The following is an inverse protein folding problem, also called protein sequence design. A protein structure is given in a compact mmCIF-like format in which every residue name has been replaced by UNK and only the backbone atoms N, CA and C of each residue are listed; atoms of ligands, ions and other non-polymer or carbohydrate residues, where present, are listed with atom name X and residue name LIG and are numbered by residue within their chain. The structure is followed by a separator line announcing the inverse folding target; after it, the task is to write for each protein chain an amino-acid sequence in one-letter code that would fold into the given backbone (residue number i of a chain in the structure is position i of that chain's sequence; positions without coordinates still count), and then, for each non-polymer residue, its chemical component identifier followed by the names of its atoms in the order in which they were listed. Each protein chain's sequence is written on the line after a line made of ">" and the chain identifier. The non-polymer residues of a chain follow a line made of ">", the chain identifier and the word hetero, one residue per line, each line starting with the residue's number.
data_IF_740096492928
#
_entry.id   IF_740096492928
#
_cell.length_a   1.000
_cell.length_b   1.000
_cell.length_c   1.000
_cell.angle_alpha   90.00
_cell.angle_beta   90.00
_cell.angle_gamma   90.00
#
_symmetry.space_group_name_H-M   'P 1'
#
loop_
_entity.id
_entity.type
_entity.pdbx_description
1 polymer ?
#
# COMPACT_ATOMS: atom_id res chain seq x y z
N UNK A 1 9.94 -6.54 -33.95
CA UNK A 1 8.27 -6.42 -34.12
C UNK A 1 8.19 -5.22 -33.52
N UNK A 2 7.70 -4.37 -34.32
CA UNK A 2 7.16 -3.45 -34.15
C UNK A 2 6.31 -2.83 -33.03
N UNK A 3 6.49 -2.97 -31.61
CA UNK A 3 5.34 -2.21 -30.62
C UNK A 3 4.92 -1.19 -31.27
N UNK A 4 3.63 -1.26 -31.63
CA UNK A 4 2.71 0.04 -32.06
C UNK A 4 3.23 0.61 -30.40
N UNK A 5 2.92 1.90 -30.56
CA UNK A 5 3.28 2.41 -29.43
C UNK A 5 1.80 2.38 -28.35
N UNK A 6 1.84 2.52 -27.71
CA UNK A 6 0.58 1.64 -26.76
C UNK A 6 -0.82 3.13 -26.67
N UNK A 7 -1.84 3.08 -26.87
CA UNK A 7 -2.95 4.16 -27.03
C UNK A 7 -3.10 4.14 -25.57
N UNK A 8 -3.73 5.60 -25.66
CA UNK A 8 -3.99 6.29 -23.95
C UNK A 8 -5.63 5.21 -23.89
N UNK A 9 -6.42 4.63 -24.50
CA UNK A 9 -7.48 3.87 -24.55
C UNK A 9 -6.88 3.26 -23.81
N UNK A 10 -5.95 2.23 -23.97
CA UNK A 10 -5.22 0.80 -23.46
C UNK A 10 -4.82 1.20 -22.11
N UNK A 11 -4.48 2.11 -21.89
CA UNK A 11 -3.51 3.13 -20.85
C UNK A 11 -4.27 3.04 -19.76
N UNK A 12 -5.71 3.39 -20.18
CA UNK A 12 -6.67 3.23 -18.96
C UNK A 12 -7.61 2.38 -18.65
N UNK A 13 -7.75 1.96 -19.34
CA UNK A 13 -8.41 0.24 -19.52
C UNK A 13 -7.52 -0.42 -18.73
N UNK A 14 -6.43 -0.70 -18.52
CA UNK A 14 -5.57 -1.58 -18.25
C UNK A 14 -5.42 -0.92 -16.38
N UNK A 15 -5.05 0.24 -16.40
CA UNK A 15 -5.41 1.19 -15.20
C UNK A 15 -6.44 1.40 -14.33
N UNK A 16 -7.53 1.00 -15.17
CA UNK A 16 -9.09 0.03 -14.42
C UNK A 16 -9.22 -0.82 -13.90
N UNK A 17 -8.66 -2.17 -14.59
CA UNK A 17 -8.68 -3.42 -14.59
C UNK A 17 -7.58 -3.70 -12.90
N UNK A 18 -6.34 -2.72 -13.41
CA UNK A 18 -5.30 -2.92 -11.99
C UNK A 18 -5.82 -2.15 -10.62
N UNK A 19 -6.99 -0.88 -10.42
CA UNK A 19 -7.67 -0.57 -9.65
C UNK A 19 -8.67 -1.61 -8.79
N UNK A 20 -9.36 -2.19 -9.51
CA UNK A 20 -10.68 -3.50 -9.82
C UNK A 20 -9.71 -4.37 -9.03
N UNK A 21 -8.52 -5.23 -9.41
CA UNK A 21 -7.83 -6.30 -8.73
C UNK A 21 -7.36 -5.89 -7.72
N UNK A 22 -6.97 -4.52 -7.38
CA UNK A 22 -6.73 -4.46 -5.80
C UNK A 22 -7.73 -3.43 -4.41
N UNK A 23 -8.57 -4.27 -5.32
CA UNK A 23 -9.56 -4.00 -4.59
C UNK A 23 -10.38 -2.23 -4.08
N UNK A 24 -9.93 -1.43 -4.99
CA UNK A 24 -9.81 -0.34 -4.77
C UNK A 24 -11.50 1.00 -5.61
N UNK A 25 -12.12 -0.36 -6.30
CA UNK A 25 -13.54 -0.10 -6.75
C UNK A 25 -13.61 -0.52 -8.76
N UNK A 26 -14.52 -0.06 -9.17
CA UNK A 26 -14.91 -0.49 -9.92
C UNK A 26 -14.90 1.03 -11.10
N UNK A 27 -13.68 1.59 -11.48
CA UNK A 27 -14.03 2.74 -12.01
C UNK A 27 -13.85 2.34 -13.26
N UNK A 28 -14.74 3.03 -14.77
CA UNK A 28 -14.72 2.96 -15.92
C UNK A 28 -14.03 3.95 -16.73
N UNK A 29 -13.52 3.18 -17.91
CA UNK A 29 -12.41 4.02 -18.57
C UNK A 29 -13.66 5.47 -18.64
N UNK A 30 -14.72 5.32 -19.00
CA UNK A 30 -15.53 6.44 -19.55
C UNK A 30 -15.68 7.65 -18.29
N UNK A 31 -15.32 7.38 -17.13
CA UNK A 31 -15.23 8.33 -15.54
C UNK A 31 -13.99 8.80 -15.73
N UNK A 32 -13.02 7.98 -16.34
CA UNK A 32 -11.62 9.16 -16.55
C UNK A 32 -11.61 10.09 -17.77
N UNK A 33 -12.36 9.73 -18.91
CA UNK A 33 -12.67 10.78 -19.50
C UNK A 33 -13.49 11.86 -19.18
N UNK A 34 -14.16 11.54 -18.88
CA UNK A 34 -15.52 12.64 -18.04
C UNK A 34 -14.74 13.36 -17.13
N UNK A 35 -14.04 12.92 -16.37
CA UNK A 35 -13.16 13.92 -15.72
C UNK A 35 -12.71 14.76 -16.30
N UNK A 36 -11.63 14.14 -17.44
CA UNK A 36 -11.09 14.79 -18.06
C UNK A 36 -11.44 15.99 -18.57
N UNK A 37 -12.65 16.32 -18.81
CA UNK A 37 -13.72 16.85 -19.69
C UNK A 37 -14.76 17.59 -18.27
N UNK A 38 -13.77 17.87 -17.07
CA UNK A 38 -14.81 17.92 -16.18
C UNK A 38 -16.21 18.03 -15.63
N UNK A 39 -17.03 16.90 -16.19
CA UNK A 39 -18.04 16.30 -15.82
C UNK A 39 -18.66 16.02 -14.43
N UNK A 40 -19.48 16.43 -14.22
CA UNK A 40 -19.96 16.37 -12.47
C UNK A 40 -20.29 14.60 -12.03
N UNK A 41 -20.45 14.12 -13.07
CA UNK A 41 -21.15 12.77 -13.13
C UNK A 41 -19.96 11.64 -12.36
N UNK A 42 -18.52 12.50 -12.93
CA UNK A 42 -17.60 11.50 -12.59
C UNK A 42 -17.12 11.91 -10.88
N UNK A 43 -17.50 13.35 -10.49
CA UNK A 43 -16.97 13.99 -9.13
C UNK A 43 -16.89 12.74 -8.03
N UNK A 44 -18.11 11.85 -7.61
CA UNK A 44 -18.49 11.03 -6.52
C UNK A 44 -17.48 10.04 -6.32
N UNK A 45 -17.33 9.64 -7.68
CA UNK A 45 -16.58 8.39 -8.08
C UNK A 45 -15.09 9.06 -7.36
N UNK A 46 -14.59 9.69 -8.23
CA UNK A 46 -13.13 9.82 -7.49
C UNK A 46 -12.77 10.55 -6.15
N UNK A 47 -14.08 10.76 -5.43
CA UNK A 47 -13.87 10.81 -4.14
C UNK A 47 -13.62 9.73 -3.01
N UNK A 48 -14.60 8.56 -3.67
CA UNK A 48 -14.29 7.07 -3.69
C UNK A 48 -13.57 6.45 -3.72
N UNK A 49 -13.07 6.90 -4.65
CA UNK A 49 -11.74 6.13 -5.25
C UNK A 49 -10.37 6.81 -4.32
N UNK A 50 -10.54 7.88 -4.01
CA UNK A 50 -9.37 8.74 -3.49
C UNK A 50 -9.35 8.13 -2.23
N UNK A 51 -10.43 8.33 -1.61
CA UNK A 51 -10.52 7.53 -0.05
C UNK A 51 -10.12 6.35 -0.17
N UNK A 52 -10.35 5.25 -0.68
CA UNK A 52 -10.24 4.17 -0.87
C UNK A 52 -8.46 3.78 -1.35
N UNK A 53 -7.80 4.54 -1.75
CA UNK A 53 -6.37 4.78 -2.06
C UNK A 53 -5.85 5.04 -1.02
N UNK A 54 -6.32 6.39 -0.10
CA UNK A 54 -5.72 6.76 1.17
C UNK A 54 -5.65 6.17 2.30
N UNK A 55 -7.17 5.89 2.56
CA UNK A 55 -7.25 4.63 3.42
C UNK A 55 -6.04 3.59 4.12
N UNK A 56 -5.53 2.72 3.19
CA UNK A 56 -4.25 1.93 3.66
C UNK A 56 -3.28 2.62 3.76
N UNK A 57 -3.27 3.49 2.89
CA UNK A 57 -1.37 4.49 3.34
C UNK A 57 -1.47 5.07 4.50
N UNK A 58 -3.04 5.02 5.27
CA UNK A 58 -3.30 5.65 6.80
C UNK A 58 -3.29 5.07 7.44
N UNK A 59 -3.75 3.66 7.49
CA UNK A 59 -3.44 2.15 8.21
C UNK A 59 -1.99 2.21 9.12
N UNK A 60 -1.10 2.29 8.52
CA UNK A 60 0.24 2.83 8.79
C UNK A 60 0.54 3.40 9.83
N UNK A 61 -0.09 4.55 9.57
CA UNK A 61 0.11 5.91 10.62
C UNK A 61 -1.35 5.47 12.08
N UNK A 62 -2.42 5.38 11.46
CA UNK A 62 -3.31 4.95 12.62
C UNK A 62 -3.11 3.98 13.63
N UNK A 63 -1.74 3.01 13.05
CA UNK A 63 -1.45 1.89 13.89
C UNK A 63 0.00 2.80 15.02
N UNK A 64 0.14 4.05 14.87
CA UNK A 64 0.98 4.86 15.61
C UNK A 64 0.08 6.06 16.54
N UNK A 65 -0.81 5.96 16.44
CA UNK A 65 -1.69 6.97 17.24
C UNK A 65 -2.28 5.95 18.36
N UNK A 66 -2.00 7.26 19.63
CA UNK A 66 -2.35 5.97 20.73
C UNK A 66 -3.94 6.07 21.34
N UNK A 67 -4.37 4.50 21.66
CA UNK A 67 -5.76 4.52 22.12
C UNK A 67 -6.07 5.80 22.72
N UNK A 68 -7.40 6.40 22.14
CA UNK A 68 -7.85 7.25 22.64
C UNK A 68 -8.35 8.45 21.59
N UNK A 69 -7.07 8.66 20.93
CA UNK A 69 -7.79 9.94 19.80
C UNK A 69 -8.80 8.58 18.35
N UNK A 70 -9.96 9.37 18.52
CA UNK A 70 -11.27 8.56 17.99
C UNK A 70 -10.58 8.87 16.70
N UNK A 71 -10.55 7.49 16.11
CA UNK A 71 -10.13 7.28 14.42
C UNK A 71 -10.61 8.01 13.87
N UNK A 72 -10.24 8.90 12.77
CA UNK A 72 -11.07 10.11 11.86
C UNK A 72 -11.76 9.08 10.94
N UNK A 73 -12.14 8.05 11.64
CA UNK A 73 -13.14 7.02 10.57
C UNK A 73 -14.93 7.86 10.69
N UNK A 74 -14.77 9.27 11.47
CA UNK A 74 -16.08 9.94 11.68
C UNK A 74 -16.31 11.05 10.70
N UNK A 75 -14.89 10.87 10.09
CA UNK A 75 -15.04 12.57 9.30
C UNK A 75 -15.34 12.04 7.95
N UNK A 76 -16.45 13.51 7.59
CA UNK A 76 -17.07 13.31 6.33
C UNK A 76 -15.80 12.94 5.19
N UNK A 77 -16.40 12.01 3.83
CA UNK A 77 -15.21 11.38 2.96
C UNK A 77 -14.28 12.85 2.25
N UNK A 78 -14.72 13.30 1.97
CA UNK A 78 -14.09 14.59 1.64
C UNK A 78 -12.99 15.29 2.67
N UNK A 79 -13.08 15.28 3.43
CA UNK A 79 -12.62 16.04 4.66
C UNK A 79 -11.27 15.00 5.06
N UNK A 80 -11.75 13.40 4.76
CA UNK A 80 -10.21 13.12 5.37
C UNK A 80 -9.69 12.34 3.95
N UNK A 81 -10.38 12.96 2.50
CA UNK A 81 -9.50 13.19 1.61
C UNK A 81 -8.64 14.34 1.53
N UNK A 82 -9.16 15.20 1.84
CA UNK A 82 -8.32 16.89 2.01
C UNK A 82 -7.05 16.46 2.97
N UNK A 83 -7.19 15.82 4.09
CA UNK A 83 -6.29 15.70 5.16
C UNK A 83 -5.43 14.66 4.53
N UNK A 84 -5.91 14.23 3.93
CA UNK A 84 -5.64 12.82 2.91
C UNK A 84 -4.05 13.51 2.15
N UNK A 85 -4.67 14.14 1.42
CA UNK A 85 -3.59 14.75 0.31
C UNK A 85 -3.04 15.53 0.86
N UNK A 86 -3.17 16.20 2.03
CA UNK A 86 -2.07 17.77 2.67
C UNK A 86 -1.06 16.74 2.98
N UNK A 87 -1.21 15.37 4.13
CA UNK A 87 -0.23 14.74 4.40
C UNK A 87 1.08 14.13 3.21
N UNK A 88 0.45 13.88 2.61
CA UNK A 88 1.19 13.41 1.31
C UNK A 88 2.05 14.51 0.59
N UNK A 89 1.31 16.02 0.83
CA UNK A 89 1.84 16.84 0.38
C UNK A 89 1.55 17.85 -0.71
N UNK A 90 -0.30 17.74 -1.59
CA UNK A 90 -0.84 18.00 -2.09
C UNK A 90 -1.09 18.92 -1.68
N UNK A 91 -1.04 20.03 -2.38
CA UNK A 91 -1.40 21.66 -2.12
C UNK A 91 -1.90 22.60 -2.95
N UNK A 92 -2.94 21.83 -3.65
CA UNK A 92 -3.39 22.81 -5.21
C UNK A 92 -4.56 23.23 -4.60
N UNK A 93 -4.83 24.79 -4.46
CA UNK A 93 -5.68 25.17 -3.77
C UNK A 93 -6.98 25.25 -3.99
N UNK A 94 -7.43 24.66 -5.49
CA UNK A 94 -8.87 24.38 -6.06
C UNK A 94 -9.35 23.48 -5.84
N UNK A 95 -9.10 22.59 -4.99
CA UNK A 95 -9.16 20.84 -4.41
C UNK A 95 -9.55 21.23 -2.82
N UNK A 96 -8.90 22.27 -2.31
CA UNK A 96 -9.08 22.79 -1.28
C UNK A 96 -10.45 23.15 -0.91
N UNK A 97 -10.82 24.14 -1.63
CA UNK A 97 -12.00 24.98 -2.32
C UNK A 97 -13.16 24.33 -2.56
N UNK A 98 -12.96 23.70 -3.63
CA UNK A 98 -14.20 22.54 -3.41
C UNK A 98 -14.92 22.06 -2.30
N UNK A 99 -15.69 22.33 -2.22
CA UNK A 99 -16.98 21.86 -1.44
C UNK A 99 -17.73 20.72 -1.64
N UNK A 100 -19.21 20.59 -0.73
CA UNK A 100 -19.73 19.54 -0.89
C UNK A 100 -20.89 19.87 -2.33
N UNK A 101 -20.69 21.14 -3.03
CA UNK A 101 -21.53 21.14 -4.14
C UNK A 101 -20.55 20.88 -5.44
N UNK A 102 -21.58 19.72 -6.47
CA UNK A 102 -20.92 19.05 -7.27
C UNK A 102 -20.94 19.54 -8.71
N UNK A 103 -20.66 20.76 -8.63
CA UNK A 103 -20.86 21.36 -10.01
C UNK A 103 -19.27 20.97 -10.92
N UNK A 104 -18.56 21.57 -10.61
CA UNK A 104 -17.01 21.37 -11.04
C UNK A 104 -15.77 20.98 -10.51
N UNK A 105 -14.82 20.41 -10.59
CA UNK A 105 -13.53 20.00 -10.15
C UNK A 105 -13.21 18.29 -9.97
N UNK A 106 -14.17 17.30 -11.16
CA UNK A 106 -13.37 16.22 -11.06
C UNK A 106 -12.27 15.98 -12.11
N UNK A 107 -11.53 17.08 -12.57
CA UNK A 107 -9.96 17.38 -13.02
C UNK A 107 -9.71 17.61 -12.11
N UNK A 108 -9.58 18.34 -11.43
CA UNK A 108 -8.49 18.28 -10.00
C UNK A 108 -8.64 16.87 -9.24
N UNK A 109 -9.45 16.25 -9.12
CA UNK A 109 -9.88 15.03 -8.32
C UNK A 109 -8.74 14.26 -9.05
N UNK A 110 -8.79 14.09 -10.57
CA UNK A 110 -7.99 13.34 -11.05
C UNK A 110 -6.49 13.55 -11.50
N UNK A 111 -6.49 14.86 -11.44
CA UNK A 111 -4.98 15.19 -11.18
C UNK A 111 -4.79 15.08 -9.78
N UNK A 112 -5.42 15.27 -8.83
CA UNK A 112 -4.77 14.83 -7.02
C UNK A 112 -4.63 13.30 -7.27
N UNK A 113 -5.59 12.72 -8.04
CA UNK A 113 -5.38 11.07 -8.11
C UNK A 113 -4.09 10.60 -8.69
N UNK A 114 -3.64 11.40 -10.21
CA UNK A 114 -2.82 11.13 -11.12
C UNK A 114 -0.97 11.34 -9.89
N UNK A 115 -1.63 12.81 -9.45
CA UNK A 115 -0.54 12.91 -8.68
C UNK A 115 -0.10 12.04 -7.69
N UNK A 116 -0.79 10.93 -6.61
CA UNK A 116 -0.73 10.54 -6.12
C UNK A 116 -0.28 9.40 -6.63
N UNK A 117 -0.60 8.94 -7.83
CA UNK A 117 -0.31 7.54 -8.33
C UNK A 117 1.31 8.02 -8.76
N UNK A 118 1.64 9.04 -9.09
CA UNK A 118 3.28 9.41 -9.17
C UNK A 118 4.35 9.49 -7.62
N UNK A 119 3.48 9.89 -7.53
CA UNK A 119 4.48 10.25 -5.88
C UNK A 119 4.44 9.32 -5.29
N UNK A 120 3.28 8.03 -4.31
CA UNK A 120 3.10 7.71 -3.48
C UNK A 120 3.61 6.15 -4.18
N UNK A 121 2.85 5.96 -5.45
CA UNK A 121 3.51 4.29 -5.69
C UNK A 121 2.76 3.64 -4.93
N UNK A 122 1.49 3.86 -5.08
CA UNK A 122 0.62 3.06 -4.01
C UNK A 122 0.21 2.07 -4.54
N UNK A 123 0.17 1.64 -5.61
CA UNK A 123 0.03 0.35 -6.63
C UNK A 123 1.06 -0.78 -5.62
N UNK A 124 2.37 -0.28 -5.72
CA UNK A 124 3.74 -1.29 -5.38
C UNK A 124 3.14 -1.59 -3.85
N UNK A 125 2.73 -0.52 -3.35
CA UNK A 125 2.37 -0.66 -1.61
C UNK A 125 1.59 -1.65 -1.89
N UNK A 126 0.25 -1.36 -1.62
CA UNK A 126 -0.52 -2.36 -2.09
C UNK A 126 -0.46 -4.02 -2.05
N UNK A 127 0.15 -3.85 -3.61
CA UNK A 127 0.93 -5.17 -3.48
C UNK A 127 1.26 -5.92 -2.61
N UNK A 128 2.18 -5.15 -1.97
CA UNK A 128 3.46 -5.60 -0.83
C UNK A 128 2.80 -5.77 0.07
N UNK A 129 1.95 -5.17 0.59
CA UNK A 129 0.92 -5.22 2.00
C UNK A 129 -0.62 -6.27 1.69
N UNK A 130 -0.45 -6.95 0.43
CA UNK A 130 -1.40 -8.05 -0.14
C UNK A 130 -0.75 -9.46 0.42
N UNK A 131 0.55 -9.21 -0.35
CA UNK A 131 1.30 -10.20 -0.50
C UNK A 131 1.36 -11.16 0.39
N UNK A 132 0.46 -12.57 -0.25
CA UNK A 132 1.02 -13.55 0.72
C UNK A 132 2.01 -14.26 1.66
N UNK A 133 2.26 -14.13 2.87
CA UNK A 133 3.44 -14.20 3.77
C UNK A 133 3.64 -16.27 4.13
N UNK A 134 4.18 -16.39 3.43
CA UNK A 134 4.02 -17.79 3.37
C UNK A 134 4.85 -18.99 4.30
N UNK A 135 5.70 -17.57 4.81
CA UNK A 135 6.93 -17.96 5.63
C UNK A 135 6.57 -18.95 6.72
N UNK A 136 7.51 -19.80 7.29
CA UNK A 136 7.62 -19.99 8.93
C UNK A 136 8.12 -19.35 9.86
N UNK A 137 7.24 -18.57 10.18
CA UNK A 137 7.72 -17.99 11.24
C UNK A 137 9.24 -17.12 11.68
N UNK A 138 9.06 -15.82 10.90
CA UNK A 138 9.49 -14.73 11.15
C UNK A 138 8.26 -14.15 12.26
N UNK A 139 8.03 -13.84 13.13
CA UNK A 139 7.29 -13.39 14.34
C UNK A 139 7.63 -11.51 13.63
N UNK A 140 6.37 -10.85 12.49
CA UNK A 140 6.29 -9.88 12.52
C UNK A 140 6.31 -9.18 14.14
N UNK A 141 7.92 -8.42 14.27
CA UNK A 141 7.64 -7.82 14.99
C UNK A 141 6.66 -6.02 15.18
N UNK A 142 6.04 -6.43 15.97
CA UNK A 142 5.01 -5.63 16.45
C UNK A 142 5.45 -4.77 17.32
N UNK A 143 5.95 -3.71 16.67
CA UNK A 143 6.20 -2.67 17.58
C UNK A 143 5.28 -2.63 18.53
N UNK A 144 5.26 -2.81 19.76
CA UNK A 144 4.05 -2.56 20.48
C UNK A 144 4.36 -1.07 21.14
N UNK A 145 3.22 -0.10 21.14
CA UNK A 145 2.99 1.54 21.00
C UNK A 145 3.64 0.98 22.58
N UNK A 146 4.93 1.49 22.69
CA UNK A 146 5.56 2.15 24.31
C UNK A 146 4.24 3.20 24.47
N UNK A 147 3.66 2.25 26.00
CA UNK A 147 2.55 3.02 26.61
C UNK A 147 2.84 4.45 27.13
N UNK A 148 1.96 5.30 26.67
CA UNK A 148 2.12 6.83 26.51
C UNK A 148 2.49 7.37 28.04
N UNK A 149 3.95 7.85 27.79
CA UNK A 149 3.90 9.29 28.54
C UNK A 149 3.92 10.17 27.82
N UNK A 150 2.80 10.92 29.16
CA UNK A 150 2.92 12.32 28.21
C UNK A 150 4.21 13.23 27.78
N UNK A 151 3.77 13.86 27.07
CA UNK A 151 5.21 14.65 26.39
C UNK A 151 4.68 15.70 27.30
N UNK A 152 6.07 16.24 27.94
CA UNK A 152 6.77 17.07 28.90
C UNK A 152 6.62 18.54 27.89
N UNK A 153 6.10 19.32 28.20
CA UNK A 153 6.56 20.94 27.54
C UNK A 153 7.36 21.80 27.25
N UNK A 154 8.53 20.70 27.65
CA UNK A 154 9.94 21.04 26.66
C UNK A 154 9.94 20.09 25.55
N UNK A 155 9.27 20.34 24.60
CA UNK A 155 9.17 19.54 23.59
C UNK A 155 9.92 18.98 22.91
N UNK A 156 11.45 19.97 22.63
CA UNK A 156 13.03 19.72 21.97
C UNK A 156 13.54 18.77 22.47
N UNK A 157 13.62 19.04 23.55
CA UNK A 157 14.76 18.02 24.74
C UNK A 157 13.90 16.92 24.74
N UNK A 158 12.48 16.70 24.72
CA UNK A 158 12.19 15.33 25.06
C UNK A 158 12.08 14.39 23.49
N UNK A 159 11.84 15.64 22.39
CA UNK A 159 11.93 14.74 21.02
C UNK A 159 13.73 14.24 21.10
N UNK A 160 14.33 15.03 21.28
CA UNK A 160 15.94 14.75 21.02
C UNK A 160 16.39 13.32 21.90
N UNK A 161 15.52 13.14 23.15
CA UNK A 161 16.05 11.97 24.00
C UNK A 161 15.16 10.50 23.64
N UNK A 162 13.90 11.05 23.08
CA UNK A 162 13.07 10.15 22.35
C UNK A 162 14.01 9.51 21.05
N UNK A 163 14.48 10.69 20.15
CA UNK A 163 15.10 9.81 19.07
C UNK A 163 16.89 9.19 19.59
N UNK A 164 17.37 9.79 20.69
CA UNK A 164 18.36 8.57 21.31
C UNK A 164 18.36 7.43 21.48
N UNK A 165 16.93 7.23 21.88
CA UNK A 165 16.40 5.91 22.71
C UNK A 165 16.21 5.15 21.42
N UNK A 166 15.48 5.60 19.80
CA UNK A 166 15.37 5.07 18.93
C UNK A 166 16.63 4.77 18.89
N UNK A 167 17.41 5.20 18.27
CA UNK A 167 18.95 5.18 17.46
C UNK A 167 19.62 4.03 18.26
N UNK A 168 19.38 3.92 20.11
CA UNK A 168 19.73 2.94 20.51
C UNK A 168 19.12 1.61 20.52
N UNK A 169 17.75 1.98 20.50
CA UNK A 169 17.24 0.62 20.34
C UNK A 169 17.28 0.09 18.72
N UNK A 170 17.78 0.51 18.07
CA UNK A 170 17.47 0.34 16.65
C UNK A 170 19.00 -0.51 16.37
N UNK A 171 20.03 0.16 17.27
CA UNK A 171 21.28 -0.80 17.20
C UNK A 171 21.57 -2.01 17.80
N UNK A 172 20.60 -1.95 19.02
CA UNK A 172 20.81 -3.40 19.40
C UNK A 172 19.68 -4.03 18.12
N UNK A 173 18.72 -3.57 17.77
CA UNK A 173 17.85 -4.73 16.90
C UNK A 173 18.81 -4.87 16.11
N UNK A 174 19.59 -4.33 15.64
CA UNK A 174 20.55 -4.41 14.58
C UNK A 174 21.62 -5.91 15.00
N UNK A 175 21.95 -5.16 16.40
CA UNK A 175 22.98 -7.05 16.58
C UNK A 175 22.27 -7.61 16.98
N UNK A 176 21.20 -7.79 17.77
CA UNK A 176 20.40 -9.43 17.68
C UNK A 176 20.11 -9.83 15.83
N UNK A 177 19.88 -9.13 15.01
CA UNK A 177 19.45 -9.58 13.65
C UNK A 177 20.84 -10.37 13.32
N UNK A 178 22.13 -9.28 13.53
CA UNK A 178 23.21 -9.95 13.56
C UNK A 178 23.72 -11.26 14.22
N UNK A 179 23.14 -11.43 15.37
CA UNK A 179 23.40 -12.50 16.23
C UNK A 179 22.73 -13.75 15.79
N UNK A 180 21.20 -13.49 15.23
CA UNK A 180 20.11 -14.24 14.65
C UNK A 180 20.91 -15.01 13.22
N UNK A 181 21.45 -14.21 12.37
CA UNK A 181 22.45 -14.64 11.26
C UNK A 181 23.57 -15.50 11.87
N UNK A 182 24.26 -14.80 12.48
CA UNK A 182 25.15 -16.22 12.62
C UNK A 182 24.92 -17.42 13.47
N UNK A 183 23.41 -17.56 14.21
CA UNK A 183 23.35 -18.46 14.68
C UNK A 183 22.46 -19.40 13.47
N UNK A 184 22.14 -18.81 12.90
CA UNK A 184 21.26 -19.34 12.00
C UNK A 184 22.36 -19.88 10.99
N UNK A 185 23.83 -19.69 10.73
CA UNK A 185 24.71 -19.59 9.73
C UNK A 185 25.01 -20.96 10.35
N UNK A 186 25.42 -20.85 12.01
CA UNK A 186 25.72 -22.17 12.22
C UNK A 186 25.15 -23.37 12.58
N UNK A 187 23.83 -23.27 12.73
CA UNK A 187 22.74 -23.98 12.05
C UNK A 187 22.73 -24.93 10.95
N UNK A 188 22.84 -24.29 9.78
CA UNK A 188 22.45 -24.16 8.42
C UNK A 188 24.00 -25.06 8.34
N UNK A 189 25.17 -24.71 8.83
CA UNK A 189 26.65 -25.51 8.94
C UNK A 189 26.83 -26.60 9.45
N UNK A 190 26.27 -26.85 10.75
CA UNK A 190 26.13 -28.53 11.19
C UNK A 190 25.08 -28.74 10.91
N UNK A 191 23.78 -28.53 10.23
CA UNK A 191 23.14 -29.24 9.25
C UNK A 191 23.27 -29.56 8.10
N UNK A 192 24.50 -29.63 7.86
CA UNK A 192 25.02 -29.47 6.03
C UNK A 192 25.40 -30.92 6.37
N UNK A 193 24.70 -31.74 6.52
CA UNK A 193 25.23 -33.11 6.24
C UNK A 193 25.02 -33.13 4.51
N UNK A 194 25.87 -33.59 3.23
CA UNK A 194 25.43 -34.16 2.28
C UNK A 194 23.82 -34.91 1.90
N UNK A 195 22.99 -33.84 2.02
CA UNK A 195 21.59 -34.12 1.57
C UNK A 195 20.83 -33.17 0.51
N UNK A 196 20.64 -33.65 -0.04
CA UNK A 196 20.11 -32.40 -1.58
C UNK A 196 18.82 -31.36 -1.13
N UNK A 197 19.67 -30.76 -1.72
CA UNK A 197 18.61 -29.45 -1.89
C UNK A 197 17.03 -29.51 -2.69
N UNK A 198 16.73 -30.40 -1.64
CA UNK A 198 14.95 -30.63 -2.47
C UNK A 198 14.12 -31.79 -1.72
N UNK A 199 14.96 -32.52 -0.82
CA UNK A 199 13.80 -33.53 0.15
C UNK A 199 12.89 -33.32 1.17
N UNK A 200 13.26 -32.12 1.75
CA UNK A 200 12.64 -31.75 2.89
C UNK A 200 11.64 -30.94 2.73
N UNK A 201 10.13 -31.48 2.74
CA UNK A 201 9.30 -30.46 2.90
C UNK A 201 9.27 -29.17 4.07
N UNK A 202 8.77 -28.14 4.04
CA UNK A 202 8.84 -27.14 5.18
C UNK A 202 7.73 -27.22 5.79
N UNK A 203 7.96 -26.36 7.25
CA UNK A 203 6.80 -27.21 7.74
C UNK A 203 5.31 -26.45 7.32
N UNK A 204 5.36 -25.37 6.91
CA UNK A 204 4.47 -25.14 6.23
C UNK A 204 3.55 -25.70 5.18
N UNK A 205 4.76 -26.42 4.37
CA UNK A 205 4.26 -27.26 3.75
C UNK A 205 3.78 -28.54 3.77
N UNK A 206 4.30 -29.06 4.88
CA UNK A 206 3.83 -30.30 5.18
C UNK A 206 2.57 -29.97 6.28
N UNK A 207 2.20 -28.96 6.69
CA UNK A 207 1.35 -28.60 7.28
C UNK A 207 -0.30 -28.54 6.00
N UNK A 208 0.22 -27.47 4.81
CA UNK A 208 -0.42 -27.52 4.71
C UNK A 208 -0.88 -28.83 3.00
N UNK A 209 0.25 -29.77 3.46
CA UNK A 209 -0.43 -31.48 2.91
C UNK A 209 -1.29 -31.98 3.61
N UNK A 210 -1.26 -31.73 4.90
CA UNK A 210 -1.83 -32.52 6.08
C UNK A 210 -3.40 -31.74 5.74
N UNK A 211 -3.41 -30.54 5.41
CA UNK A 211 -5.13 -29.67 5.08
C UNK A 211 -5.40 -29.56 4.04
N UNK A 212 -5.90 -30.34 2.95
CA UNK A 212 -6.71 -30.07 1.61
C UNK A 212 -7.10 -28.85 1.11
N UNK A 213 -8.16 -29.09 2.69
CA UNK A 213 -8.98 -27.51 2.46
C UNK A 213 -8.14 -25.83 2.17
N UNK A 214 -7.12 -26.08 3.13
CA UNK A 214 -6.56 -25.09 3.32
C UNK A 214 -5.79 -24.96 1.86
N UNK A 215 -4.64 -25.70 2.04
CA UNK A 215 -4.22 -26.03 0.25
C UNK A 215 -4.86 -25.34 -0.34
N UNK A 216 -6.07 -25.50 -0.82
CA UNK A 216 -7.27 -25.25 -2.01
C UNK A 216 -7.57 -23.56 -1.68
N UNK A 217 -7.36 -23.04 -0.31
CA UNK A 217 -7.53 -21.97 -0.09
C UNK A 217 -6.48 -21.06 -0.61
N UNK A 218 -4.80 -21.55 0.04
CA UNK A 218 -4.12 -21.00 -0.42
C UNK A 218 -3.56 -20.69 -1.74
N UNK A 219 -3.59 -21.88 -2.22
CA UNK A 219 -3.41 -21.91 -3.98
C UNK A 219 -4.58 -20.84 -5.07
N UNK A 220 -6.24 -20.90 -4.32
CA UNK A 220 -6.83 -19.98 -4.62
C UNK A 220 -6.41 -18.43 -4.50
N UNK A 221 -6.06 -18.25 -2.90
CA UNK A 221 -5.47 -16.67 -3.10
C UNK A 221 -3.95 -15.98 -3.41
N UNK A 222 -3.10 -17.21 -3.74
CA UNK A 222 -2.25 -16.99 -4.85
C UNK A 222 -2.39 -16.60 -6.34
N UNK A 223 -3.55 -17.77 -6.73
CA UNK A 223 -4.42 -17.16 -8.32
C UNK A 223 -4.75 -15.71 -8.37
N UNK A 224 -5.49 -15.27 -6.78
CA UNK A 224 -5.70 -14.30 -7.26
C UNK A 224 -4.61 -12.90 -6.79
N UNK A 225 -3.72 -13.23 -6.20
CA UNK A 225 -2.15 -12.56 -6.38
C UNK A 225 -1.51 -12.45 -7.52
N UNK A 226 -1.75 -13.82 -8.74
CA UNK A 226 -0.96 -13.59 -9.72
C UNK A 226 -1.43 -13.00 -10.89
N UNK A 227 -3.16 -12.78 -10.77
CA UNK A 227 -3.78 -12.17 -11.66
C UNK A 227 -3.73 -10.64 -10.99
N UNK A 228 -3.29 -10.44 -9.60
CA UNK A 228 -3.29 -8.59 -9.22
C UNK A 228 -1.46 -8.59 -9.64
N UNK A 229 -0.62 -9.06 -10.19
CA UNK A 229 0.79 -8.85 -10.28
C UNK A 229 0.91 -9.15 -11.91
N UNK A 230 -0.27 -9.42 -12.82
CA UNK A 230 0.14 -9.83 -14.13
C UNK A 230 -0.81 -8.24 -14.29
N UNK A 231 -2.03 -7.70 -13.96
CA UNK A 231 -2.50 -6.35 -14.19
C UNK A 231 -1.86 -5.42 -13.75
N UNK A 232 -0.69 -5.20 -12.87
CA UNK A 232 0.29 -4.57 -12.59
C UNK A 232 0.82 -4.43 -13.25
N UNK A 233 1.39 -5.91 -14.40
CA UNK A 233 2.48 -5.75 -15.08
C UNK A 233 2.34 -5.11 -16.79
N UNK A 234 1.22 -5.39 -16.75
CA UNK A 234 0.25 -4.59 -18.29
C UNK A 234 -0.02 -3.29 -18.42
N UNK A 235 -0.45 -2.89 -16.49
CA UNK A 235 -0.09 -1.16 -16.36
C UNK A 235 0.98 -0.76 -17.16
N UNK A 236 1.83 -0.92 -16.18
CA UNK A 236 3.34 -0.41 -16.38
C UNK A 236 4.12 -0.65 -17.63
N UNK A 237 3.42 -1.53 -18.61
CA UNK A 237 3.90 -1.04 -20.03
C UNK A 237 3.44 -0.42 -20.87
N UNK A 238 1.96 0.10 -20.47
CA UNK A 238 1.74 1.02 -20.90
C UNK A 238 1.40 2.39 -20.23
N UNK A 239 1.99 2.68 -18.95
CA UNK A 239 2.01 3.52 -18.36
C UNK A 239 2.48 4.83 -18.83
N UNK A 240 3.75 5.01 -19.49
CA UNK A 240 4.33 6.04 -20.59
C UNK A 240 2.49 6.91 -21.13
N UNK A 241 2.16 5.85 -22.13
CA UNK A 241 0.44 6.49 -22.60
C UNK A 241 0.15 6.98 -22.14
N UNK A 242 -0.94 6.81 -20.31
CA UNK A 242 -1.54 7.32 -19.37
C UNK A 242 -0.82 8.16 -19.15
N UNK A 243 0.62 9.01 -18.98
CA UNK A 243 1.16 10.08 -18.85
C UNK A 243 0.93 11.00 -19.89
N UNK A 244 0.90 10.41 -20.79
CA UNK A 244 1.22 11.84 -22.04
C UNK A 244 -0.83 11.98 -22.51
N UNK A 245 -1.17 11.15 -21.96
CA UNK A 245 -3.10 11.36 -22.20
C UNK A 245 -3.32 12.69 -21.08
N UNK A 246 -2.86 12.42 -19.49
CA UNK A 246 -3.12 13.39 -18.66
C UNK A 246 -2.15 14.89 -18.70
#
# INVERSE_FOLDING_TARGET
>A
MSRAAPRPKDAIQALCRLLSSLGLGTVSPEQFRQAKYDRPESVPVFWFLLSRVLNPLYSHLAALQPPGVVSPLCIDVISNVKAGLLHHGYVAPEIFQLGRAQQLGSLELLLAFSWLLHTTHFPVRLLTQGALQLDDGEERWRLRPVDGAPLPKDGVHYALWLMGKLRLRVRALHSARQQLCTLLHRVHSTCRQPHQPGKHLSGAEAYLLRHPNRLTQVLQQLGEENARLEAFIEWRNVEPAFWQWM
#
